data_IF_112041854307
#
_entry.id   IF_112041854307
#
_cell.length_a   1.000
_cell.length_b   1.000
_cell.length_c   1.000
_cell.angle_alpha   90.00
_cell.angle_beta   90.00
_cell.angle_gamma   90.00
#
_symmetry.space_group_name_H-M   'P 1'
#
loop_
_entity.id
_entity.type
_entity.pdbx_description
1 polymer ?
#
# COMPACT_ATOMS: atom_id res chain seq x y z
N UNK A 1 -31.16 7.26 5.34
CA UNK A 1 -30.57 7.05 4.32
C UNK A 1 -29.76 6.02 4.46
N UNK A 2 -29.92 5.57 3.20
CA UNK A 2 -29.44 4.41 2.82
C UNK A 2 -28.01 4.33 1.97
N UNK A 3 -26.80 3.64 2.72
CA UNK A 3 -25.52 3.56 1.92
C UNK A 3 -24.96 2.55 0.86
N UNK A 4 -24.58 2.69 -0.45
CA UNK A 4 -24.64 1.46 -1.14
C UNK A 4 -23.18 1.27 -0.93
N UNK A 5 -22.39 0.16 -0.96
CA UNK A 5 -21.53 -0.99 -0.82
C UNK A 5 -21.45 -2.01 -1.57
N UNK A 6 -20.29 -2.36 -1.56
CA UNK A 6 -19.81 -3.73 -2.01
C UNK A 6 -19.14 -4.81 -1.40
N UNK A 7 -20.05 -6.06 -1.00
CA UNK A 7 -19.61 -6.98 -0.25
C UNK A 7 -17.92 -7.86 -0.91
N UNK A 8 -17.16 -7.57 0.27
CA UNK A 8 -15.59 -8.22 -0.13
C UNK A 8 -15.46 -9.39 0.68
N UNK A 9 -15.98 -9.95 2.10
CA UNK A 9 -15.82 -10.96 2.92
C UNK A 9 -17.33 -11.10 2.97
N UNK A 10 -17.39 -12.76 3.70
CA UNK A 10 -18.32 -12.65 4.62
C UNK A 10 -17.89 -13.71 5.53
N UNK A 11 -18.28 -13.13 6.58
CA UNK A 11 -17.57 -14.30 7.92
C UNK A 11 -18.49 -14.78 8.69
N UNK A 12 -17.94 -16.40 7.97
CA UNK A 12 -18.36 -17.37 8.97
C UNK A 12 -17.84 -17.93 10.27
N UNK A 13 -18.95 -17.56 11.03
CA UNK A 13 -18.58 -18.66 12.57
C UNK A 13 -18.04 -19.94 12.85
N UNK A 14 -17.88 -20.22 13.81
CA UNK A 14 -17.29 -21.40 14.17
C UNK A 14 -18.51 -22.95 13.87
N UNK A 15 -19.49 -21.76 14.41
CA UNK A 15 -21.01 -22.68 13.70
C UNK A 15 -21.63 -22.69 12.90
N UNK A 16 -20.91 -22.82 11.23
CA UNK A 16 -21.04 -22.49 10.19
C UNK A 16 -21.86 -21.42 9.85
N UNK A 17 -22.44 -20.18 10.68
CA UNK A 17 -23.58 -19.29 10.64
C UNK A 17 -22.64 -17.91 9.82
N UNK A 18 -23.57 -17.13 9.37
CA UNK A 18 -23.31 -15.92 8.43
C UNK A 18 -24.37 -15.02 9.07
N UNK A 19 -22.50 -14.37 10.53
CA UNK A 19 -23.93 -12.90 10.81
C UNK A 19 -23.49 -11.79 10.60
N UNK A 20 -22.42 -11.57 9.94
CA UNK A 20 -21.39 -10.77 9.58
C UNK A 20 -20.66 -10.54 8.16
N UNK A 21 -20.80 -9.27 7.35
CA UNK A 21 -19.89 -8.89 6.37
C UNK A 21 -18.91 -7.92 5.98
N UNK A 22 -17.62 -8.20 5.20
CA UNK A 22 -17.28 -6.92 5.63
C UNK A 22 -17.47 -6.29 4.01
N UNK A 23 -18.13 -5.23 4.11
CA UNK A 23 -18.48 -4.14 2.77
C UNK A 23 -17.35 -3.01 2.50
N UNK A 24 -17.22 -2.90 1.44
CA UNK A 24 -16.48 -1.60 0.99
C UNK A 24 -17.37 -0.73 0.43
N UNK A 25 -17.18 0.86 1.08
CA UNK A 25 -17.94 1.89 0.46
C UNK A 25 -16.96 2.65 -0.77
N UNK A 26 -18.27 2.89 -1.42
CA UNK A 26 -17.19 4.12 -2.40
C UNK A 26 -15.52 4.41 -2.60
N UNK A 27 -15.79 5.30 -1.63
CA UNK A 27 -14.33 5.58 -0.89
C UNK A 27 -12.90 4.59 -0.49
N UNK A 28 -13.09 3.02 -0.58
CA UNK A 28 -12.24 1.95 -0.24
C UNK A 28 -12.45 2.01 0.91
N UNK A 29 -12.94 2.09 1.99
CA UNK A 29 -13.55 2.24 3.09
C UNK A 29 -14.28 0.69 3.88
N UNK A 30 -13.23 -0.11 4.19
CA UNK A 30 -14.34 -1.60 5.02
C UNK A 30 -14.50 -1.43 6.21
N UNK A 31 -15.94 -2.20 6.31
CA UNK A 31 -16.47 -1.98 7.40
C UNK A 31 -16.96 -3.32 7.78
N UNK A 32 -16.84 -3.76 8.99
CA UNK A 32 -17.91 -5.19 9.20
C UNK A 32 -19.32 -4.63 9.85
N UNK A 33 -20.00 -5.22 8.97
CA UNK A 33 -21.19 -4.78 8.92
C UNK A 33 -22.28 -6.44 9.22
N UNK A 34 -23.18 -6.73 9.96
CA UNK A 34 -24.09 -7.69 10.23
C UNK A 34 -25.09 -7.33 9.36
N UNK A 35 -25.50 -8.76 9.03
CA UNK A 35 -26.15 -9.08 7.75
C UNK A 35 -27.52 -8.85 7.87
N UNK A 36 -28.05 -8.34 8.48
CA UNK A 36 -29.40 -8.06 9.14
C UNK A 36 -29.42 -6.59 9.05
N UNK A 37 -28.69 -5.67 8.93
CA UNK A 37 -28.18 -4.30 8.22
C UNK A 37 -27.86 -3.97 6.81
N UNK A 38 -28.03 -5.23 5.95
CA UNK A 38 -27.79 -4.92 5.19
C UNK A 38 -29.11 -5.23 3.88
N UNK A 39 -29.17 -4.72 2.72
CA UNK A 39 -29.87 -4.84 2.05
C UNK A 39 -29.64 -5.12 0.60
N UNK A 40 -30.37 -6.21 0.08
CA UNK A 40 -29.80 -6.40 -1.44
C UNK A 40 -29.97 -5.38 -2.73
N UNK A 41 -29.19 -5.19 -3.21
CA UNK A 41 -29.50 -4.33 -4.47
C UNK A 41 -29.86 -5.19 -5.99
N UNK A 42 -30.56 -5.76 -6.00
CA UNK A 42 -30.59 -6.41 -7.76
C UNK A 42 -30.36 -4.95 -8.78
N UNK A 43 -29.42 -5.60 -9.99
CA UNK A 43 -29.40 -4.64 -10.94
C UNK A 43 -29.22 -5.38 -12.36
N UNK A 44 -30.02 -5.16 -13.10
CA UNK A 44 -30.33 -5.29 -14.20
C UNK A 44 -29.03 -5.39 -15.52
N UNK A 45 -28.44 -7.00 -15.82
CA UNK A 45 -26.83 -6.95 -16.42
C UNK A 45 -26.77 -6.41 -17.90
N UNK A 46 -27.83 -6.18 -18.05
CA UNK A 46 -28.37 -4.63 -19.85
C UNK A 46 -27.30 -3.15 -19.30
N UNK A 47 -27.85 -2.99 -17.87
CA UNK A 47 -27.02 -1.52 -17.61
C UNK A 47 -25.42 -1.66 -17.51
N UNK A 48 -25.13 -2.52 -17.21
CA UNK A 48 -23.79 -3.02 -16.83
C UNK A 48 -23.01 -3.07 -17.78
N UNK A 49 -23.15 -3.35 -19.13
CA UNK A 49 -22.17 -3.05 -20.72
C UNK A 49 -21.61 -1.82 -20.56
N UNK A 50 -22.66 -0.73 -20.93
CA UNK A 50 -22.92 1.01 -20.77
C UNK A 50 -21.82 1.27 -20.00
N UNK A 51 -21.63 0.58 -18.77
CA UNK A 51 -21.00 1.84 -17.93
C UNK A 51 -19.23 1.27 -17.82
N UNK A 52 -19.26 0.17 -18.49
CA UNK A 52 -17.77 -0.85 -18.05
C UNK A 52 -17.33 -0.58 -19.83
N UNK A 53 -17.88 -0.30 -20.72
CA UNK A 53 -17.07 0.14 -22.33
C UNK A 53 -16.72 2.21 -22.40
N UNK A 54 -16.80 2.72 -21.29
CA UNK A 54 -16.64 4.11 -20.91
C UNK A 54 -14.98 4.17 -20.22
N UNK A 55 -14.56 3.00 -19.75
CA UNK A 55 -13.20 2.86 -19.50
C UNK A 55 -12.35 2.53 -20.55
N UNK A 56 -11.96 3.36 -20.89
CA UNK A 56 -10.41 3.80 -22.06
C UNK A 56 -10.08 2.42 -22.31
N UNK A 57 -9.71 2.03 -24.04
CA UNK A 57 -9.27 0.71 -24.27
C UNK A 57 -7.68 0.69 -23.45
N UNK A 58 -7.18 -0.74 -23.13
CA UNK A 58 -6.33 -1.29 -22.55
C UNK A 58 -5.13 -1.37 -24.21
N UNK A 59 -4.15 -0.14 -24.13
CA UNK A 59 -3.07 -0.01 -25.24
C UNK A 59 -2.03 -1.74 -25.38
N UNK A 60 -2.38 -2.73 -25.95
CA UNK A 60 -1.02 -3.66 -25.98
C UNK A 60 0.47 -3.01 -26.41
N UNK A 61 1.14 -2.57 -25.37
CA UNK A 61 2.41 -2.41 -25.86
C UNK A 61 3.36 -3.84 -25.32
N UNK A 62 3.04 -4.70 -26.53
CA UNK A 62 4.61 -5.38 -26.99
C UNK A 62 5.40 -4.79 -27.41
N UNK A 63 6.77 -4.05 -26.64
CA UNK A 63 8.09 -3.92 -27.09
C UNK A 63 8.82 -4.95 -26.10
N UNK A 64 9.89 -5.62 -27.29
CA UNK A 64 10.75 -6.36 -27.22
C UNK A 64 11.85 -5.34 -26.24
N UNK A 65 12.91 -5.71 -25.49
CA UNK A 65 13.91 -4.82 -25.34
C UNK A 65 15.30 -5.41 -26.66
N UNK A 66 16.17 -3.95 -26.25
CA UNK A 66 17.51 -4.33 -25.59
C UNK A 66 17.79 -3.07 -24.40
N UNK A 67 18.40 -3.58 -23.65
CA UNK A 67 18.72 -2.73 -22.50
C UNK A 67 20.45 -1.70 -23.05
N UNK A 68 20.19 -0.33 -22.75
CA UNK A 68 21.68 0.70 -23.12
C UNK A 68 22.20 0.37 -21.54
N UNK A 69 23.38 0.68 -21.59
CA UNK A 69 23.76 0.27 -20.08
C UNK A 69 23.66 2.20 -19.69
N UNK A 70 23.27 1.98 -18.45
CA UNK A 70 22.93 3.34 -17.59
C UNK A 70 23.95 3.50 -16.83
N UNK A 71 24.72 4.61 -17.29
CA UNK A 71 25.83 5.47 -17.01
C UNK A 71 26.51 5.25 -15.82
N UNK A 72 27.20 4.60 -15.40
CA UNK A 72 27.84 5.40 -14.00
C UNK A 72 28.13 6.41 -13.52
N UNK A 73 26.98 6.28 -12.60
CA UNK A 73 27.52 7.97 -12.09
C UNK A 73 28.90 7.92 -11.19
N UNK A 74 29.49 8.50 -11.52
CA UNK A 74 31.20 8.74 -10.82
C UNK A 74 30.47 9.65 -9.83
N UNK A 75 31.18 8.93 -8.02
CA UNK A 75 30.97 9.99 -7.36
C UNK A 75 32.00 11.34 -7.45
N UNK A 76 32.04 12.48 -7.31
CA UNK A 76 33.29 13.13 -7.48
C UNK A 76 33.49 13.15 -5.86
N UNK A 77 34.80 13.50 -5.50
CA UNK A 77 35.75 13.32 -4.23
C UNK A 77 35.74 15.20 -4.18
N UNK A 78 35.82 15.10 -2.59
CA UNK A 78 36.62 15.81 -1.75
C UNK A 78 37.68 17.41 -2.47
N UNK A 79 37.24 18.08 -1.63
CA UNK A 79 37.78 19.50 -1.90
C UNK A 79 38.57 19.63 -0.06
N UNK A 80 39.73 19.55 -0.18
CA UNK A 80 40.52 19.73 0.84
C UNK A 80 40.38 21.37 1.26
N UNK A 81 40.36 21.66 2.42
CA UNK A 81 41.03 23.24 3.21
C UNK A 81 41.64 22.50 4.25
N UNK A 82 43.27 22.98 3.57
CA UNK A 82 44.40 23.28 4.95
C UNK A 82 43.98 24.37 5.43
N UNK A 83 44.81 23.96 7.22
CA UNK A 83 45.08 25.27 7.87
C UNK A 83 44.66 24.99 9.04
N UNK A 84 45.18 24.51 10.52
CA UNK A 84 45.84 24.97 11.56
C UNK A 84 44.73 24.91 12.88
N UNK A 85 44.79 23.72 13.28
CA UNK A 85 45.37 23.42 14.85
C UNK A 85 44.05 22.96 15.77
N UNK A 86 44.31 21.69 16.61
CA UNK A 86 43.55 20.96 17.16
C UNK A 86 42.60 21.24 18.44
N UNK A 87 41.45 20.73 18.87
CA UNK A 87 40.91 20.56 19.80
C UNK A 87 40.77 19.56 20.51
N UNK A 88 41.68 19.53 21.48
CA UNK A 88 41.85 18.02 22.02
C UNK A 88 40.88 18.17 23.18
N UNK A 89 39.90 17.33 23.56
CA UNK A 89 39.32 16.77 24.65
C UNK A 89 38.40 15.16 24.39
N UNK A 90 39.68 14.56 25.16
CA UNK A 90 39.54 12.93 25.55
C UNK A 90 38.28 12.64 25.56
N UNK A 91 37.72 11.48 25.40
CA UNK A 91 36.99 10.21 25.99
C UNK A 91 37.33 9.33 27.12
N UNK A 92 36.64 10.52 28.19
CA UNK A 92 36.97 9.51 29.32
C UNK A 92 35.67 9.42 30.00
N UNK A 93 34.85 8.43 29.68
CA UNK A 93 34.66 7.10 30.86
C UNK A 93 34.08 6.09 30.32
N UNK A 94 34.46 4.49 29.54
CA UNK A 94 33.70 3.54 29.71
C UNK A 94 33.69 3.48 31.03
N UNK A 95 32.35 2.34 31.39
CA UNK A 95 32.36 1.40 32.42
C UNK A 95 30.97 0.80 32.43
N UNK A 96 30.76 -0.24 32.28
CA UNK A 96 29.87 -1.58 32.41
C UNK A 96 30.58 -2.12 33.55
N UNK A 97 29.97 -2.48 34.60
CA UNK A 97 30.46 -3.74 35.51
C UNK A 97 29.34 -4.98 35.36
N UNK A 98 29.64 -5.36 36.12
CA UNK A 98 30.26 -6.51 35.56
C UNK A 98 29.63 -8.30 35.95
N UNK A 99 30.32 -9.14 35.36
CA UNK A 99 30.34 -10.55 35.49
C UNK A 99 30.92 -11.05 36.25
N UNK A 100 30.52 -11.39 37.91
CA UNK A 100 31.24 -12.82 38.62
C UNK A 100 30.31 -12.91 39.56
#
# INVERSE_FOLDING_TARGET
MWKLAKIKEIKRGRDGQIRNAIVELSRGKLLNRPVNMLYPLEVDDKEVEETIQQATPETPIQNTEPEEPIATRTRRAIRERDGTRPIFMSTANCLPQPNH
#
